data_IF_130715906650
#
_entry.id   IF_130715906650
#
_cell.length_a   1.000
_cell.length_b   1.000
_cell.length_c   1.000
_cell.angle_alpha   90.00
_cell.angle_beta   90.00
_cell.angle_gamma   90.00
#
_symmetry.space_group_name_H-M   'P 1'
#
loop_
_entity.id
_entity.type
_entity.pdbx_description
1 polymer ?
#
# COMPACT_ATOMS: atom_id res chain seq x y z
N UNK A 1 3.26 -5.50 -27.05
CA UNK A 1 1.82 -5.69 -26.20
C UNK A 1 2.75 -5.17 -25.13
N UNK A 2 2.03 -4.46 -24.83
CA UNK A 2 3.04 -3.65 -23.47
C UNK A 2 2.44 -4.27 -22.32
N UNK A 3 4.13 -4.40 -21.36
CA UNK A 3 4.23 -4.95 -19.76
C UNK A 3 3.79 -4.21 -18.86
N UNK A 4 3.16 -3.11 -19.26
CA UNK A 4 2.20 -1.95 -18.82
C UNK A 4 1.28 -2.57 -17.86
N UNK A 5 1.30 -2.44 -16.72
CA UNK A 5 0.29 -3.25 -15.96
C UNK A 5 0.42 -5.00 -15.89
N UNK A 6 1.59 -5.72 -15.46
CA UNK A 6 1.79 -6.68 -15.16
C UNK A 6 3.01 -7.15 -14.35
N UNK A 7 2.92 -7.48 -13.10
CA UNK A 7 4.04 -7.63 -12.18
C UNK A 7 4.43 -9.71 -12.15
N UNK A 8 5.42 -9.49 -12.23
CA UNK A 8 6.06 -11.33 -12.06
C UNK A 8 6.21 -11.18 -10.25
N UNK A 9 5.74 -12.56 -10.01
CA UNK A 9 5.25 -13.11 -8.50
C UNK A 9 7.09 -12.79 -7.82
N UNK A 10 8.05 -12.83 -8.47
CA UNK A 10 9.34 -12.57 -7.51
C UNK A 10 9.32 -11.33 -7.23
N UNK A 11 9.48 -10.62 -8.31
CA UNK A 11 9.05 -8.89 -8.05
C UNK A 11 8.33 -8.54 -7.09
N UNK A 12 7.35 -9.10 -7.00
CA UNK A 12 6.11 -8.96 -5.72
C UNK A 12 7.06 -9.37 -4.69
N UNK A 13 7.46 -10.56 -4.42
CA UNK A 13 7.84 -11.00 -3.03
C UNK A 13 9.39 -10.16 -2.70
N UNK A 14 10.40 -9.68 -3.87
CA UNK A 14 11.43 -8.65 -3.83
C UNK A 14 10.75 -7.17 -3.03
N UNK A 15 9.56 -6.85 -3.36
CA UNK A 15 8.99 -5.42 -3.09
C UNK A 15 8.41 -6.08 -1.90
N UNK A 16 7.97 -6.30 -1.52
CA UNK A 16 7.20 -6.76 -0.17
C UNK A 16 8.10 -7.75 1.15
N UNK A 17 9.39 -7.93 0.60
CA UNK A 17 10.00 -8.83 1.73
C UNK A 17 9.31 -10.04 2.27
N UNK A 18 8.50 -10.27 1.62
CA UNK A 18 7.39 -11.44 2.09
C UNK A 18 8.19 -12.85 1.47
N UNK A 19 8.62 -13.70 2.29
CA UNK A 19 8.86 -15.46 1.65
C UNK A 19 7.30 -15.59 0.31
N UNK A 20 8.30 -16.32 -0.68
CA UNK A 20 7.49 -17.03 -1.94
C UNK A 20 6.53 -17.64 -1.30
N UNK A 21 6.51 -18.66 -0.69
CA UNK A 21 5.15 -19.84 0.10
C UNK A 21 4.13 -18.29 0.66
N UNK A 22 4.71 -17.48 0.98
CA UNK A 22 3.32 -16.72 1.45
C UNK A 22 2.66 -15.87 -0.06
N UNK A 23 3.73 -15.06 -0.74
CA UNK A 23 2.92 -14.41 -1.99
C UNK A 23 2.49 -15.62 -2.62
N UNK A 24 2.44 -16.63 -2.96
CA UNK A 24 2.07 -17.87 -3.94
C UNK A 24 0.64 -18.17 -2.77
N UNK A 25 0.44 -18.36 -2.10
CA UNK A 25 -0.92 -18.40 -1.06
C UNK A 25 -1.36 -17.19 -1.13
N UNK A 26 -1.00 -15.70 -1.03
CA UNK A 26 -1.96 -14.41 -0.91
C UNK A 26 -2.52 -14.40 -2.39
N UNK A 27 -1.34 -14.96 -3.61
CA UNK A 27 -2.04 -14.75 -5.14
C UNK A 27 -2.90 -15.94 -5.38
N UNK A 28 -2.85 -17.34 -4.65
CA UNK A 28 -3.88 -17.80 -5.08
C UNK A 28 -5.28 -17.20 -4.18
N UNK A 29 -5.55 -17.05 -2.98
CA UNK A 29 -6.76 -16.39 -2.44
C UNK A 29 -7.04 -15.42 -3.22
N UNK A 30 -6.23 -14.31 -3.92
CA UNK A 30 -6.66 -13.07 -4.68
C UNK A 30 -7.09 -13.19 -6.20
N UNK A 31 -6.54 -14.18 -7.07
CA UNK A 31 -6.96 -14.89 -7.86
C UNK A 31 -8.44 -15.44 -7.48
N UNK A 32 -8.60 -16.06 -6.71
CA UNK A 32 -9.73 -17.21 -6.17
C UNK A 32 -10.98 -16.38 -5.83
N UNK A 33 -10.76 -14.92 -5.39
CA UNK A 33 -11.54 -13.53 -5.34
C UNK A 33 -12.00 -12.80 -6.83
N UNK A 34 -11.11 -13.12 -7.89
CA UNK A 34 -11.33 -12.71 -9.00
C UNK A 34 -10.66 -11.41 -9.06
N UNK A 35 -10.08 -11.13 -8.09
CA UNK A 35 -9.13 -9.86 -8.24
C UNK A 35 -7.62 -9.75 -8.95
N UNK A 36 -7.37 -10.54 -9.25
CA UNK A 36 -5.81 -10.75 -10.06
C UNK A 36 -6.27 -12.26 -11.05
N UNK A 37 -5.64 -11.92 -12.15
CA UNK A 37 -5.23 -13.15 -12.82
C UNK A 37 -3.95 -13.62 -13.34
N UNK A 38 -3.15 -14.80 -13.35
CA UNK A 38 -2.13 -15.43 -13.72
C UNK A 38 -1.79 -15.70 -14.85
N UNK A 39 -0.75 -15.15 -15.36
CA UNK A 39 -0.29 -16.36 -16.58
C UNK A 39 1.50 -16.73 -16.33
N UNK A 40 1.50 -17.81 -17.08
CA UNK A 40 3.04 -18.37 -16.98
C UNK A 40 3.54 -17.33 -18.50
N UNK A 41 4.78 -17.08 -18.38
CA UNK A 41 5.76 -15.83 -19.18
C UNK A 41 6.28 -17.40 -20.09
N UNK A 42 5.97 -17.05 -21.49
CA UNK A 42 6.08 -17.57 -22.55
C UNK A 42 7.51 -18.01 -22.43
N UNK A 43 8.55 -17.28 -22.67
CA UNK A 43 9.62 -17.08 -22.94
C UNK A 43 10.54 -18.00 -21.29
N UNK A 44 9.67 -17.73 -20.52
CA UNK A 44 10.58 -18.13 -19.18
C UNK A 44 9.06 -19.33 -18.18
N UNK A 45 9.21 -20.17 -18.27
CA UNK A 45 8.27 -20.83 -17.59
C UNK A 45 8.17 -20.95 -16.00
N UNK A 46 9.28 -20.44 -15.21
CA UNK A 46 9.11 -20.39 -14.60
C UNK A 46 9.11 -18.95 -13.66
N UNK A 47 9.03 -18.12 -14.44
CA UNK A 47 8.36 -16.65 -14.14
C UNK A 47 6.71 -16.74 -14.31
N UNK A 48 5.87 -15.98 -13.59
CA UNK A 48 4.33 -15.76 -13.68
C UNK A 48 4.01 -14.86 -13.44
N UNK A 49 3.54 -13.80 -14.25
CA UNK A 49 3.07 -12.58 -14.74
C UNK A 49 1.50 -12.58 -13.94
N UNK A 50 1.70 -12.06 -13.47
CA UNK A 50 0.08 -11.44 -12.51
C UNK A 50 -0.52 -10.05 -12.79
N UNK A 51 -1.69 -9.72 -12.94
CA UNK A 51 -2.49 -8.61 -13.59
C UNK A 51 -3.28 -8.99 -12.30
N UNK A 52 -3.91 -7.14 -12.08
CA UNK A 52 -4.74 -6.67 -11.70
C UNK A 52 -5.98 -6.85 -12.27
N UNK A 53 -7.08 -7.56 -11.69
CA UNK A 53 -8.60 -7.17 -12.19
C UNK A 53 -9.66 -6.29 -11.83
N UNK A 54 -10.41 -5.48 -12.58
CA UNK A 54 -11.21 -4.59 -12.75
C UNK A 54 -11.73 -4.77 -11.06
N UNK A 55 -12.35 -5.98 -10.96
CA UNK A 55 -12.81 -5.78 -9.85
C UNK A 55 -11.77 -6.16 -8.52
N UNK A 56 -10.76 -6.24 -8.62
CA UNK A 56 -9.21 -6.07 -7.64
C UNK A 56 -9.28 -4.13 -7.39
N UNK A 57 -9.11 -3.80 -8.68
CA UNK A 57 -8.88 -1.95 -8.25
C UNK A 57 -10.34 -1.51 -7.66
N UNK A 58 -11.55 -2.11 -7.81
CA UNK A 58 -12.63 -1.55 -7.37
C UNK A 58 -12.36 -2.12 -5.29
N UNK A 59 -12.11 -2.92 -5.54
CA UNK A 59 -12.25 -3.29 -4.28
C UNK A 59 -10.71 -2.58 -3.18
N UNK A 60 -9.67 -2.36 -4.21
CA UNK A 60 -8.80 -1.35 -3.15
C UNK A 60 -9.27 0.18 -3.16
N UNK A 61 -10.20 0.41 -4.28
CA UNK A 61 -10.63 1.49 -4.38
C UNK A 61 -11.74 1.95 -2.85
N UNK A 62 -12.06 0.61 -3.00
CA UNK A 62 -13.48 0.85 -1.74
C UNK A 62 -12.92 0.11 -0.35
N UNK A 63 -11.92 -0.01 -0.09
CA UNK A 63 -11.22 -0.86 1.09
C UNK A 63 -10.74 0.00 1.98
N UNK A 64 -11.39 1.03 2.83
CA UNK A 64 -10.99 1.22 4.16
C UNK A 64 -9.18 1.47 4.03
N UNK A 65 -8.56 2.36 4.03
CA UNK A 65 -7.11 2.71 4.49
C UNK A 65 -6.99 1.81 5.68
N UNK A 66 -6.22 0.20 5.92
CA UNK A 66 -6.26 -0.18 6.87
C UNK A 66 -5.72 0.38 8.21
N UNK A 67 -4.46 0.99 7.85
CA UNK A 67 -3.56 1.74 8.82
C UNK A 67 -4.62 2.98 9.47
N UNK A 68 -5.43 4.18 8.48
CA UNK A 68 -6.46 5.05 9.01
C UNK A 68 -7.55 4.04 10.10
N UNK A 69 -8.00 3.04 9.52
CA UNK A 69 -9.15 2.09 10.32
C UNK A 69 -8.44 2.05 11.92
N UNK A 70 -7.02 0.99 11.47
CA UNK A 70 -6.56 0.92 13.35
C UNK A 70 -6.00 1.98 13.57
N UNK A 71 -5.74 2.81 13.16
CA UNK A 71 -5.41 4.41 14.04
C UNK A 71 -6.91 4.46 14.63
N UNK A 72 -7.88 5.04 13.56
CA UNK A 72 -8.79 5.85 14.16
C UNK A 72 -9.46 4.70 15.47
N UNK A 73 -9.57 3.53 14.87
CA UNK A 73 -9.93 2.64 16.36
C UNK A 73 -9.25 2.48 17.34
N UNK A 74 -7.64 2.63 17.14
CA UNK A 74 -6.92 2.69 18.89
C UNK A 74 -7.33 4.25 19.36
N UNK A 75 -7.35 5.08 18.90
CA UNK A 75 -7.58 6.74 18.94
C UNK A 75 -8.47 6.74 19.54
N UNK A 76 -9.56 6.54 19.13
CA UNK A 76 -10.98 6.46 19.56
C UNK A 76 -11.43 5.48 20.83
N UNK A 77 -10.45 4.43 21.38
CA UNK A 77 -10.43 4.08 22.62
C UNK A 77 -9.38 4.38 24.04
N UNK A 78 -8.78 5.26 23.60
CA UNK A 78 -7.81 5.70 24.54
C UNK A 78 -9.07 7.28 24.70
N UNK A 79 -8.97 7.36 26.85
CA UNK A 79 -9.55 8.18 27.43
C UNK A 79 -9.51 9.44 26.78
N UNK A 80 -10.54 10.31 26.94
CA UNK A 80 -10.85 11.83 26.21
C UNK A 80 -9.91 12.57 26.64
N UNK A 81 -9.02 12.92 27.65
CA UNK A 81 -7.84 13.76 27.94
C UNK A 81 -6.22 13.13 27.37
N UNK A 82 -6.69 11.85 27.23
CA UNK A 82 -5.08 11.67 26.27
C UNK A 82 -5.11 11.52 24.81
N UNK A 83 -6.64 11.02 24.26
CA UNK A 83 -6.72 12.06 22.93
C UNK A 83 -6.11 13.36 22.72
N UNK A 84 -6.57 14.00 23.61
CA UNK A 84 -6.44 15.69 23.88
C UNK A 84 -5.00 15.76 23.83
N UNK A 85 -4.33 15.39 24.89
CA UNK A 85 -3.16 15.19 24.68
C UNK A 85 -1.97 14.82 23.26
N UNK A 86 -2.42 13.95 22.68
CA UNK A 86 -2.02 13.90 21.70
C UNK A 86 -2.13 14.66 20.62
N UNK A 87 -3.01 14.78 20.40
CA UNK A 87 -3.64 16.00 19.31
C UNK A 87 -2.53 17.52 20.06
N UNK A 88 -2.75 18.13 21.03
CA UNK A 88 -1.87 18.86 21.44
C UNK A 88 0.02 18.84 21.11
N UNK A 89 0.04 17.70 21.40
CA UNK A 89 1.90 17.32 21.30
C UNK A 89 1.84 17.81 20.15
N UNK A 90 0.95 17.34 18.64
CA UNK A 90 0.73 17.14 17.50
C UNK A 90 0.89 18.82 16.93
N UNK A 91 0.11 19.42 17.62
CA UNK A 91 0.04 21.03 17.35
C UNK A 91 1.21 21.33 18.00
N UNK A 92 1.94 21.11 18.73
CA UNK A 92 3.24 21.73 19.43
C UNK A 92 4.14 21.54 18.21
N UNK A 93 4.59 20.52 17.74
CA UNK A 93 5.33 20.02 16.86
C UNK A 93 5.10 20.52 15.64
N UNK A 94 3.70 20.85 15.04
CA UNK A 94 4.01 21.49 13.78
C UNK A 94 4.21 23.19 14.21
N UNK A 95 3.73 23.72 15.24
CA UNK A 95 4.77 25.61 15.66
C UNK A 95 5.83 25.08 15.69
N UNK A 96 6.73 24.05 16.08
CA UNK A 96 7.85 24.10 16.66
C UNK A 96 8.65 23.80 14.85
N UNK A 97 7.85 23.54 13.62
CA UNK A 97 8.45 23.15 12.82
C UNK A 97 7.88 24.42 11.74
N UNK A 98 7.21 25.38 12.01
CA UNK A 98 6.97 26.35 11.75
C UNK A 98 6.05 26.11 10.53
N UNK A 99 5.32 25.33 10.39
CA UNK A 99 4.33 25.05 9.24
C UNK A 99 3.30 25.99 8.60
N UNK A 100 3.21 27.47 9.48
CA UNK A 100 2.48 28.07 8.97
C UNK A 100 2.32 28.97 7.59
N UNK A 101 3.54 28.76 6.77
CA UNK A 101 3.60 29.19 5.77
C UNK A 101 3.84 27.28 4.35
N UNK A 102 3.48 26.56 5.43
CA UNK A 102 3.67 25.41 4.33
C UNK A 102 2.02 24.70 4.12
N UNK A 103 1.38 24.77 2.67
CA UNK A 103 -0.20 24.48 2.62
C UNK A 103 0.66 22.22 2.83
N UNK A 104 -0.30 22.14 4.30
CA UNK A 104 -0.35 20.84 4.77
C UNK A 104 -1.61 20.40 4.26
N UNK A 105 -1.45 20.37 3.11
CA UNK A 105 -2.33 18.63 2.96
C UNK A 105 -1.56 18.07 2.99
N UNK A 106 -1.85 16.92 3.38
CA UNK A 106 -0.92 15.25 3.94
C UNK A 106 -0.73 14.59 2.52
N UNK A 107 0.07 15.20 1.48
CA UNK A 107 0.91 14.42 0.66
C UNK A 107 1.77 13.18 1.48
N UNK A 108 1.41 12.06 1.83
CA UNK A 108 1.69 10.93 1.87
C UNK A 108 2.58 10.46 0.50
N UNK A 109 3.71 11.20 0.05
CA UNK A 109 4.72 10.62 -0.84
C UNK A 109 5.02 9.51 0.10
N UNK A 110 4.43 8.48 -0.78
CA UNK A 110 5.03 7.32 -0.99
C UNK A 110 5.94 7.19 -2.24
N UNK A 111 7.32 7.25 -1.53
CA UNK A 111 8.53 7.39 -2.03
C UNK A 111 8.36 7.68 -3.95
N UNK A 112 9.10 8.86 -4.23
CA UNK A 112 10.05 8.88 -5.93
C UNK A 112 11.15 7.49 -5.62
N UNK A 113 10.36 6.76 -6.33
CA UNK A 113 10.68 5.27 -7.37
C UNK A 113 11.11 5.47 -8.43
N UNK A 114 11.48 6.52 -9.03
CA UNK A 114 11.83 7.21 -10.44
C UNK A 114 13.38 7.65 -10.92
N UNK A 115 13.74 7.20 -9.86
CA UNK A 115 15.17 8.38 -9.99
C UNK A 115 16.34 6.92 -11.25
N UNK A 116 16.24 6.77 -12.13
CA UNK A 116 16.62 6.04 -12.77
C UNK A 116 18.26 6.69 -12.75
N UNK A 117 18.85 6.93 -12.69
CA UNK A 117 20.22 7.27 -12.98
C UNK A 117 20.61 7.16 -14.39
N UNK A 118 21.03 8.39 -14.94
CA UNK A 118 21.79 8.30 -16.20
C UNK A 118 23.28 7.59 -16.39
#
# INVERSE_FOLDING_TARGET
>A
MSEAGEVSAGRLAEATQLKHATITSLVDKLEARGFISRRRCDEDRRRVWLRLLPEGQTALQTSPDPLHETFTRNFNQLPDWHQSMLISALETVTSLVNAENMDAAPVLDIGDLDQTPD
#
